data_IF_416787464192
#
_entry.id   IF_416787464192
#
_cell.length_a   1.000
_cell.length_b   1.000
_cell.length_c   1.000
_cell.angle_alpha   90.00
_cell.angle_beta   90.00
_cell.angle_gamma   90.00
#
_symmetry.space_group_name_H-M   'P 1'
#
loop_
_entity.id
_entity.type
_entity.pdbx_description
1 polymer ?
#
# COMPACT_ATOMS: atom_id res chain seq x y z
N UNK A 1 -19.04 7.60 -5.08
CA UNK A 1 -18.34 7.28 -5.64
C UNK A 1 -16.42 7.10 -4.91
N UNK A 2 -16.35 5.85 -4.06
CA UNK A 2 -15.07 6.41 -3.49
C UNK A 2 -13.87 5.69 -4.72
N UNK A 3 -13.00 7.00 -5.27
CA UNK A 3 -11.93 6.87 -6.26
C UNK A 3 -11.48 5.83 -5.48
N UNK A 4 -11.22 5.14 -6.39
CA UNK A 4 -10.44 3.65 -6.05
C UNK A 4 -8.66 4.27 -6.57
N UNK A 5 -8.31 5.04 -5.58
CA UNK A 5 -6.69 5.92 -5.92
C UNK A 5 -6.06 5.00 -5.45
N UNK A 6 -4.56 4.33 -6.67
CA UNK A 6 -3.92 3.84 -6.20
C UNK A 6 -2.60 4.60 -5.19
N UNK A 7 -1.96 3.77 -4.14
CA UNK A 7 -1.65 4.65 -2.97
C UNK A 7 0.09 3.76 -2.57
N UNK A 8 0.82 4.71 -2.46
CA UNK A 8 1.92 4.32 -1.77
C UNK A 8 2.06 3.71 -0.42
N UNK A 9 2.63 2.71 -0.06
CA UNK A 9 2.88 2.08 1.19
C UNK A 9 2.72 3.31 2.70
N UNK A 10 3.54 4.28 2.12
CA UNK A 10 3.77 5.41 3.38
C UNK A 10 2.24 6.18 3.59
N UNK A 11 1.19 6.22 2.53
CA UNK A 11 0.21 6.71 2.47
C UNK A 11 -1.00 5.92 3.05
N UNK A 12 -0.65 4.22 2.70
CA UNK A 12 -1.57 3.46 3.19
C UNK A 12 -1.01 3.33 4.89
N UNK A 13 0.28 3.39 5.31
CA UNK A 13 0.80 3.52 6.72
C UNK A 13 -0.08 4.30 7.26
N UNK A 14 -0.18 6.02 6.81
CA UNK A 14 -0.62 7.29 7.49
C UNK A 14 -1.79 6.66 7.56
N UNK A 15 -2.55 5.77 7.03
CA UNK A 15 -4.06 5.94 6.82
C UNK A 15 -4.21 4.61 7.81
N UNK A 16 -3.59 3.70 7.84
CA UNK A 16 -3.73 2.57 8.92
C UNK A 16 -3.42 3.08 9.96
N UNK A 17 -2.98 4.07 10.36
CA UNK A 17 -2.29 4.64 11.43
C UNK A 17 -1.37 3.32 11.94
N UNK A 18 -0.42 2.94 11.11
CA UNK A 18 1.16 1.90 11.42
C UNK A 18 2.04 2.64 10.88
N UNK A 19 2.92 1.90 10.82
CA UNK A 19 4.40 2.33 10.50
C UNK A 19 4.61 1.10 8.94
N UNK A 20 5.54 2.28 7.91
CA UNK A 20 5.50 1.95 6.69
C UNK A 20 6.41 0.49 6.29
N UNK A 21 7.28 0.39 7.46
CA UNK A 21 7.31 -1.05 8.00
C UNK A 21 6.66 -2.30 7.66
N UNK A 22 5.27 -2.24 8.88
CA UNK A 22 4.49 -3.09 8.55
C UNK A 22 4.10 -3.31 7.98
N UNK A 23 3.43 -2.29 6.86
CA UNK A 23 3.29 -2.23 5.57
C UNK A 23 3.55 -2.88 4.50
N UNK A 24 4.75 -2.60 3.95
CA UNK A 24 5.92 -3.07 3.45
C UNK A 24 6.04 -4.90 3.64
N UNK A 25 5.66 -4.71 4.70
CA UNK A 25 5.79 -6.22 5.49
C UNK A 25 4.82 -7.46 4.99
N UNK A 26 3.82 -6.54 5.23
CA UNK A 26 2.37 -7.37 4.54
C UNK A 26 1.87 -7.33 3.16
N UNK A 27 2.67 -6.13 2.66
CA UNK A 27 2.97 -6.27 1.14
C UNK A 27 3.82 -7.54 0.30
N UNK A 28 5.08 -7.78 1.34
CA UNK A 28 5.80 -8.97 0.97
C UNK A 28 5.13 -10.10 1.18
N UNK A 29 4.41 -10.48 2.09
CA UNK A 29 3.61 -11.48 2.62
C UNK A 29 2.61 -11.95 1.79
N UNK A 30 1.99 -11.18 1.06
CA UNK A 30 0.57 -11.13 0.62
C UNK A 30 0.93 -11.41 -1.26
N UNK A 31 2.27 -11.36 -1.30
CA UNK A 31 3.01 -10.84 -2.98
C UNK A 31 2.36 -10.15 -3.80
N UNK A 32 1.95 -8.89 -3.03
CA UNK A 32 1.57 -7.57 -3.78
C UNK A 32 2.46 -7.11 -4.58
N UNK A 33 3.08 -7.74 -5.57
CA UNK A 33 3.99 -7.03 -6.50
C UNK A 33 4.11 -6.54 -7.44
N UNK A 34 2.33 -6.20 -7.80
CA UNK A 34 2.10 -5.21 -8.77
C UNK A 34 2.21 -3.98 -8.70
N UNK A 35 3.11 -3.59 -8.75
CA UNK A 35 4.35 -2.31 -8.51
C UNK A 35 4.04 -1.48 -10.25
N UNK A 36 3.20 -0.78 -10.13
CA UNK A 36 3.20 0.74 -11.39
C UNK A 36 4.28 1.46 -10.63
N UNK A 37 5.32 1.99 -11.55
CA UNK A 37 5.99 3.25 -11.03
C UNK A 37 5.61 4.17 -11.86
N UNK A 38 4.95 5.27 -10.96
CA UNK A 38 4.50 6.61 -11.62
C UNK A 38 5.56 7.87 -11.97
N UNK A 39 5.71 7.75 -13.07
CA UNK A 39 6.17 9.81 -13.35
C UNK A 39 5.47 10.69 -12.62
N UNK A 40 4.76 10.58 -11.84
CA UNK A 40 4.13 11.52 -10.75
C UNK A 40 5.41 12.58 -10.40
N UNK A 41 5.58 14.05 -10.82
CA UNK A 41 6.92 14.36 -10.73
C UNK A 41 7.75 14.39 -9.44
N UNK A 42 7.16 13.69 -8.68
CA UNK A 42 7.94 13.94 -7.26
C UNK A 42 8.79 12.36 -6.77
N UNK A 43 8.28 11.84 -7.04
CA UNK A 43 8.60 10.03 -6.50
C UNK A 43 8.92 9.11 -7.81
N UNK A 44 10.26 8.32 -7.65
CA UNK A 44 10.38 7.32 -7.56
C UNK A 44 9.69 6.43 -6.69
N UNK A 45 8.61 6.58 -5.94
CA UNK A 45 7.60 5.66 -5.19
C UNK A 45 6.99 4.69 -5.44
N UNK A 46 6.83 3.41 -5.25
CA UNK A 46 5.95 2.08 -5.64
C UNK A 46 4.63 2.83 -5.50
N UNK A 47 3.25 2.67 -5.93
CA UNK A 47 2.01 2.94 -5.80
C UNK A 47 1.72 1.61 -5.95
N UNK A 48 0.77 0.98 -5.16
CA UNK A 48 -0.16 -0.11 -4.95
C UNK A 48 -1.19 -0.07 -5.78
N UNK A 49 -2.24 -0.73 -6.26
CA UNK A 49 -3.35 -0.93 -6.85
C UNK A 49 -4.51 -0.41 -5.58
N UNK A 50 -5.66 -0.28 -6.48
CA UNK A 50 -7.08 -0.03 -5.30
C UNK A 50 -7.10 -1.69 -4.55
N UNK A 51 -7.67 -1.66 -3.37
CA UNK A 51 -7.75 -2.70 -2.60
C UNK A 51 -6.54 -3.35 -1.62
N UNK A 52 -5.73 -3.00 -2.10
CA UNK A 52 -4.33 -3.36 -1.78
C UNK A 52 -4.61 -2.82 -0.06
N UNK A 53 -4.97 -2.23 0.43
CA UNK A 53 -4.80 -1.21 1.57
C UNK A 53 -5.64 -2.09 2.52
N UNK A 54 -6.93 -2.81 1.94
CA UNK A 54 -7.88 -4.16 2.79
C UNK A 54 -7.28 -5.17 2.64
N UNK A 55 -6.35 -5.51 2.06
CA UNK A 55 -5.81 -7.05 1.95
C UNK A 55 -4.61 -5.99 2.93
N UNK A 56 -3.77 -5.43 3.33
CA UNK A 56 -2.75 -5.06 4.19
C UNK A 56 -3.10 -4.74 5.19
N UNK A 57 -4.85 -4.20 5.80
CA UNK A 57 -5.45 -4.34 7.13
C UNK A 57 -5.90 -5.60 7.55
N UNK A 58 -6.49 -6.61 6.54
CA UNK A 58 -6.97 -7.87 7.35
C UNK A 58 -5.61 -8.46 7.45
N UNK A 59 -4.52 -8.46 6.35
CA UNK A 59 -3.30 -8.98 6.95
C UNK A 59 -2.68 -8.66 8.58
N UNK A 60 -2.55 -7.65 8.52
CA UNK A 60 -2.10 -6.57 10.28
C UNK A 60 -3.38 -7.01 11.31
N UNK A 61 -4.28 -7.39 10.84
CA UNK A 61 -5.30 -7.94 11.38
C UNK A 61 -4.88 -9.07 12.75
N UNK A 62 -4.59 -9.83 11.60
CA UNK A 62 -4.02 -11.24 12.07
C UNK A 62 -2.89 -11.61 11.94
N UNK A 63 -1.79 -10.57 12.28
CA UNK A 63 -0.36 -10.67 12.58
C UNK A 63 -0.04 -9.18 13.02
#
# INVERSE_FOLDING_TARGET
MADEQWRTAAEMATELGVSEYRVNRAILALGLYDQKKTDRADARRTIYPPGTKEKVDKWLENN
#
